data_IF_790662953957
#
_entry.id   IF_790662953957
#
_cell.length_a   1.000
_cell.length_b   1.000
_cell.length_c   1.000
_cell.angle_alpha   90.00
_cell.angle_beta   90.00
_cell.angle_gamma   90.00
#
_symmetry.space_group_name_H-M   'P 1'
#
loop_
_entity.id
_entity.type
_entity.pdbx_description
1 polymer ?
#
# COMPACT_ATOMS: atom_id res chain seq x y z
N UNK A 1 -8.60 -23.21 20.50
CA UNK A 1 -7.36 -22.60 20.70
C UNK A 1 -6.90 -21.47 20.06
N UNK A 2 -7.19 -20.28 20.21
CA UNK A 2 -6.83 -18.72 19.59
C UNK A 2 -5.61 -18.48 19.19
N UNK A 3 -5.00 -18.86 18.06
CA UNK A 3 -3.48 -18.44 17.58
C UNK A 3 -3.77 -17.01 17.64
N UNK A 4 -3.60 -16.49 18.54
CA UNK A 4 -3.45 -14.57 18.48
C UNK A 4 -1.49 -14.41 17.89
N UNK A 5 -1.38 -14.63 16.49
CA UNK A 5 -0.62 -14.57 15.98
C UNK A 5 0.44 -12.81 15.94
N UNK A 6 1.10 -12.90 17.26
CA UNK A 6 2.17 -11.89 17.81
C UNK A 6 2.92 -11.06 16.30
N UNK A 7 2.16 -10.16 15.62
CA UNK A 7 3.28 -9.45 14.65
C UNK A 7 3.51 -8.22 15.77
N UNK A 8 4.72 -8.28 16.01
CA UNK A 8 5.67 -7.25 16.70
C UNK A 8 6.03 -6.13 15.58
N UNK A 9 4.81 -5.16 15.41
CA UNK A 9 5.42 -4.45 14.84
C UNK A 9 6.31 -3.33 15.48
N UNK A 10 7.82 -2.87 14.86
CA UNK A 10 8.41 -1.97 15.29
C UNK A 10 7.85 -0.51 15.06
N UNK A 11 7.43 -0.32 16.16
CA UNK A 11 6.77 1.06 15.77
C UNK A 11 7.96 2.21 15.52
N UNK A 12 9.10 1.93 14.59
CA UNK A 12 9.57 3.12 14.24
C UNK A 12 8.49 4.24 13.92
N UNK A 13 8.58 5.34 14.52
CA UNK A 13 7.98 6.87 14.44
C UNK A 13 8.28 7.04 13.11
N UNK A 14 7.89 6.63 12.32
CA UNK A 14 7.87 6.82 10.28
C UNK A 14 6.64 8.07 10.29
N UNK A 15 7.09 9.23 10.34
CA UNK A 15 6.45 10.59 9.84
C UNK A 15 6.82 10.25 8.59
N UNK A 16 5.69 10.37 7.43
CA UNK A 16 5.80 10.17 6.05
C UNK A 16 5.13 11.66 5.31
N UNK A 17 5.82 12.56 4.45
CA UNK A 17 5.70 13.47 3.77
C UNK A 17 4.54 13.43 3.03
N UNK A 18 3.82 14.33 2.69
CA UNK A 18 3.09 14.32 1.45
C UNK A 18 3.91 14.15 0.36
N UNK A 19 3.63 13.53 -0.65
CA UNK A 19 4.50 12.89 -1.97
C UNK A 19 5.33 11.75 -1.92
N UNK A 20 5.87 11.36 -0.66
CA UNK A 20 6.69 10.37 -0.08
C UNK A 20 6.00 8.85 -0.55
N UNK A 21 7.00 8.40 -1.31
CA UNK A 21 6.84 6.63 -1.66
C UNK A 21 6.79 5.75 -0.50
N UNK A 22 5.43 4.76 -0.43
CA UNK A 22 5.25 4.09 0.20
C UNK A 22 5.02 2.76 -0.07
N UNK A 23 4.40 1.52 0.87
CA UNK A 23 3.93 0.50 0.47
C UNK A 23 2.99 -0.26 1.03
N UNK A 24 1.94 -0.43 0.96
CA UNK A 24 0.84 -1.07 1.47
C UNK A 24 1.27 -2.87 1.98
N UNK A 25 1.73 -3.27 3.22
CA UNK A 25 1.52 -4.89 2.83
C UNK A 25 0.07 -5.60 3.25
N UNK A 26 -0.15 -5.74 1.68
CA UNK A 26 -1.74 -6.77 1.97
C UNK A 26 -2.02 -8.36 2.30
N UNK A 27 -2.65 -8.41 3.67
CA UNK A 27 -2.20 -10.18 3.25
C UNK A 27 -2.99 -10.55 2.46
N UNK A 28 -2.44 -11.77 1.86
CA UNK A 28 -3.47 -12.35 0.77
C UNK A 28 -4.28 -13.27 1.28
N UNK A 29 -5.68 -13.37 1.37
CA UNK A 29 -6.59 -14.08 2.12
C UNK A 29 -6.73 -15.25 1.62
N UNK A 30 -6.36 -15.50 0.26
CA UNK A 30 -6.77 -17.14 -0.51
C UNK A 30 -5.36 -17.69 -0.66
N UNK A 31 -4.01 -17.34 -0.03
CA UNK A 31 -2.46 -18.05 -0.53
C UNK A 31 -2.45 -18.66 0.75
N UNK A 32 -1.97 -20.12 0.53
CA UNK A 32 -1.75 -20.94 1.70
C UNK A 32 -0.02 -20.27 2.23
N UNK A 33 0.44 -20.11 1.34
CA UNK A 33 1.74 -19.38 0.88
C UNK A 33 1.73 -18.07 1.75
N UNK A 34 2.64 -17.09 2.60
CA UNK A 34 2.56 -16.75 3.78
C UNK A 34 3.06 -15.13 3.12
N UNK A 35 2.46 -15.09 1.68
CA UNK A 35 2.89 -14.32 0.46
C UNK A 35 2.02 -12.74 0.65
N UNK A 36 2.92 -11.82 1.08
CA UNK A 36 2.17 -10.15 1.13
C UNK A 36 2.25 -9.69 -0.31
N UNK A 37 1.35 -9.24 -1.07
CA UNK A 37 1.00 -8.25 -1.57
C UNK A 37 1.51 -6.60 -1.06
N UNK A 38 2.86 -6.32 -1.76
CA UNK A 38 3.07 -5.28 -1.58
C UNK A 38 2.80 -3.88 -2.73
N UNK A 39 1.39 -3.08 -1.87
CA UNK A 39 0.89 -2.27 -3.13
C UNK A 39 1.51 -1.03 -2.99
N UNK A 40 2.44 -0.52 -4.15
CA UNK A 40 3.32 0.68 -4.00
C UNK A 40 1.95 1.91 -4.40
N UNK A 41 2.30 2.89 -3.04
CA UNK A 41 1.50 4.10 -3.16
C UNK A 41 2.63 5.26 -2.96
N UNK A 42 1.68 6.28 -2.79
CA UNK A 42 2.39 7.82 -2.71
C UNK A 42 1.35 8.14 -1.31
N UNK A 43 1.67 8.52 -0.39
CA UNK A 43 0.90 9.62 0.09
C UNK A 43 0.70 11.07 -0.16
N UNK A 44 -0.98 11.11 -0.06
CA UNK A 44 -1.94 11.74 -0.50
C UNK A 44 -2.07 13.15 0.26
N UNK A 45 -2.40 12.65 1.31
CA UNK A 45 -2.34 13.43 2.11
C UNK A 45 -2.21 12.88 4.00
N UNK A 46 -1.62 13.86 4.83
CA UNK A 46 -1.33 13.36 6.38
C UNK A 46 -2.69 14.07 7.17
N UNK A 47 -3.17 12.96 7.93
CA UNK A 47 -4.07 13.23 8.91
C UNK A 47 -3.43 13.46 10.54
N UNK A 48 -4.27 13.78 11.40
CA UNK A 48 -3.38 13.63 12.79
C UNK A 48 -3.31 12.37 12.54
N UNK A 49 -2.35 12.33 14.14
CA UNK A 49 -1.89 10.83 14.56
C UNK A 49 -1.54 9.81 13.79
N UNK A 50 -0.68 10.94 12.36
CA UNK A 50 0.55 9.67 11.62
C UNK A 50 -0.73 9.06 10.91
N UNK A 51 -2.17 9.39 10.74
CA UNK A 51 -2.76 8.57 9.53
C UNK A 51 -2.41 9.06 8.11
N UNK A 52 -2.93 8.07 7.28
CA UNK A 52 -2.51 9.13 5.83
C UNK A 52 -3.55 8.12 5.07
N UNK A 53 -3.80 9.15 3.95
CA UNK A 53 -4.27 8.49 2.73
C UNK A 53 -3.22 8.36 1.52
N UNK A 54 -3.43 7.80 1.13
CA UNK A 54 -2.45 7.02 0.00
C UNK A 54 -3.23 7.04 -1.44
N UNK A 55 -2.32 6.97 -2.73
CA UNK A 55 -2.69 7.01 -3.30
C UNK A 55 -1.91 6.30 -4.27
N UNK A 56 -2.53 5.23 -5.55
CA UNK A 56 -2.10 4.47 -5.84
C UNK A 56 -2.45 4.69 -7.68
N UNK A 57 -1.03 4.09 -8.33
CA UNK A 57 -1.51 3.65 -10.15
C UNK A 57 -2.76 3.54 -10.18
N UNK A 58 -3.60 2.98 -9.62
CA UNK A 58 -5.16 2.88 -9.88
C UNK A 58 -6.16 3.99 -9.29
N UNK A 59 -6.01 4.71 -8.12
CA UNK A 59 -6.90 5.49 -7.52
C UNK A 59 -6.16 5.58 -6.18
N UNK A 60 -7.14 7.00 -5.16
CA UNK A 60 -7.07 6.85 -4.14
C UNK A 60 -7.91 5.34 -3.34
N UNK A 61 -7.00 5.03 -2.49
CA UNK A 61 -7.36 4.47 -1.46
C UNK A 61 -8.36 4.78 -0.54
N UNK A 62 -9.52 3.57 -0.25
CA UNK A 62 -10.52 4.26 0.15
C UNK A 62 -10.27 4.33 2.02
N UNK A 63 -9.43 3.63 2.11
CA UNK A 63 -8.64 3.62 3.53
C UNK A 63 -8.00 4.04 3.92
N UNK A 64 -8.07 4.73 4.99
CA UNK A 64 -6.60 5.43 5.87
C UNK A 64 -6.01 4.58 6.20
N UNK A 65 -4.57 5.00 6.45
CA UNK A 65 -3.39 3.98 6.67
C UNK A 65 -2.73 4.82 7.91
N UNK A 66 -2.34 3.27 9.20
CA UNK A 66 -1.35 3.97 10.35
C UNK A 66 0.18 3.88 9.42
N UNK A 67 0.85 4.68 10.49
CA UNK A 67 2.21 4.24 10.07
C UNK A 67 2.82 3.63 10.18
N UNK A 68 2.48 2.64 11.38
CA UNK A 68 2.96 1.15 11.12
C UNK A 68 2.44 0.09 10.34
N UNK A 69 1.14 0.43 9.75
CA UNK A 69 0.56 -0.65 8.64
C UNK A 69 1.52 -0.16 7.20
N UNK A 70 2.32 0.95 6.59
CA UNK A 70 2.90 1.16 5.78
C UNK A 70 4.50 1.45 6.03
N UNK A 71 5.32 0.77 4.88
CA UNK A 71 6.77 0.35 4.66
C UNK A 71 6.81 1.81 4.19
N UNK A 72 8.33 2.35 3.80
CA UNK A 72 8.88 3.30 3.21
C UNK A 72 9.40 2.31 1.80
N UNK A 73 9.03 2.68 0.62
CA UNK A 73 9.17 2.28 -0.83
C UNK A 73 10.80 2.89 -1.06
N UNK A 74 11.64 2.33 -1.11
CA UNK A 74 12.73 2.73 -1.96
C UNK A 74 12.45 3.36 -3.34
N UNK A 75 12.82 4.70 -3.74
CA UNK A 75 12.34 5.48 -5.22
C UNK A 75 12.95 4.44 -6.21
N UNK A 76 11.60 3.57 -7.02
CA UNK A 76 11.92 2.81 -8.50
C UNK A 76 11.47 4.14 -9.35
N UNK A 77 12.12 4.23 -10.23
CA UNK A 77 12.29 5.31 -11.27
C UNK A 77 10.64 5.11 -11.75
N UNK A 78 10.21 3.82 -12.06
CA UNK A 78 8.69 3.85 -12.56
C UNK A 78 7.88 4.13 -12.02
N UNK A 79 7.77 4.53 -10.54
CA UNK A 79 6.74 4.82 -9.47
C UNK A 79 6.54 6.34 -9.82
N UNK A 80 7.68 7.23 -9.57
CA UNK A 80 8.02 8.80 -9.71
C UNK A 80 7.25 9.28 -10.31
N UNK A 81 7.21 8.89 -11.86
CA UNK A 81 6.64 9.34 -12.39
C UNK A 81 5.09 8.91 -13.11
N UNK A 82 4.72 8.28 -12.20
CA UNK A 82 3.13 7.70 -12.03
C UNK A 82 2.45 8.67 -11.45
N UNK A 83 1.90 9.94 -12.31
CA UNK A 83 0.94 10.95 -11.61
C UNK A 83 -0.68 10.31 -11.39
N UNK A 84 -0.89 9.09 -10.40
CA UNK A 84 -2.18 8.70 -10.35
C UNK A 84 -3.19 9.49 -10.46
N UNK A 85 -4.41 8.90 -10.91
CA UNK A 85 -5.89 9.40 -10.76
C UNK A 85 -6.26 10.02 -9.36
N UNK A 86 -6.44 10.86 -8.89
CA UNK A 86 -7.00 11.50 -7.61
C UNK A 86 -8.38 11.61 -7.63
N UNK A 87 -9.09 11.54 -8.85
CA UNK A 87 -10.31 11.70 -8.97
C UNK A 87 -11.43 10.56 -8.60
N UNK A 88 -10.47 8.86 -8.73
CA UNK A 88 -11.19 7.55 -8.91
C UNK A 88 -10.50 7.03 -7.51
N UNK A 89 -11.45 6.45 -6.54
CA UNK A 89 -11.45 5.55 -5.28
C UNK A 89 -11.40 4.10 -5.94
N UNK A 90 -10.48 3.81 -5.11
CA UNK A 90 -10.60 2.15 -5.14
C UNK A 90 -10.26 1.72 -4.02
N UNK A 91 -10.75 0.00 -3.38
CA UNK A 91 -10.30 -0.31 -2.44
C UNK A 91 -8.90 -1.20 -2.65
N UNK A 92 -8.48 -1.65 -1.65
CA UNK A 92 -6.93 -2.24 -1.31
C UNK A 92 -7.24 -3.43 -1.92
N UNK A 93 -8.15 -4.36 -2.06
CA UNK A 93 -8.34 -5.66 -2.47
C UNK A 93 -8.65 -5.38 -4.31
N UNK A 94 -9.91 -4.49 -4.60
CA UNK A 94 -9.70 -3.95 -5.84
C UNK A 94 -8.64 -3.83 -6.60
N UNK A 95 -6.98 -2.79 -6.01
CA UNK A 95 -6.24 -2.13 -6.39
C UNK A 95 -5.46 -3.81 -6.17
N UNK A 96 -5.00 -4.95 -5.37
CA UNK A 96 -4.28 -5.76 -5.47
C UNK A 96 -4.41 -6.58 -6.67
N UNK A 97 -5.82 -6.52 -7.08
CA UNK A 97 -6.27 -7.56 -8.04
C UNK A 97 -5.60 -7.53 -9.63
N UNK A 98 -5.88 -5.90 -9.50
CA UNK A 98 -5.42 -4.91 -10.80
C UNK A 98 -3.96 -5.24 -11.06
N UNK A 99 -3.07 -5.00 -9.78
CA UNK A 99 -1.92 -4.93 -9.97
C UNK A 99 -1.41 -6.87 -10.58
N UNK A 100 -2.02 -7.61 -9.65
CA UNK A 100 -2.00 -9.02 -9.97
C UNK A 100 -2.04 -9.55 -11.66
N UNK A 101 -3.03 -8.49 -12.07
CA UNK A 101 -3.46 -8.78 -13.59
C UNK A 101 -2.65 -7.94 -14.39
N UNK A 102 -2.00 -6.98 -14.19
CA UNK A 102 -1.00 -6.40 -14.59
C UNK A 102 0.07 -6.75 -14.64
N UNK A 103 0.57 -7.95 -13.68
CA UNK A 103 1.96 -8.84 -13.70
C UNK A 103 1.99 -9.90 -14.23
N UNK A 104 0.79 -10.51 -14.86
CA UNK A 104 0.27 -11.46 -15.44
C UNK A 104 0.28 -11.21 -17.13
N UNK A 105 -0.10 -9.88 -17.06
CA UNK A 105 -0.04 -9.59 -18.71
C UNK A 105 1.23 -9.33 -19.46
N UNK A 106 1.90 -8.41 -18.51
CA UNK A 106 3.37 -8.01 -19.04
C UNK A 106 4.88 -9.48 -19.14
N UNK A 107 3.82 -10.59 -18.90
CA UNK A 107 5.29 -11.80 -18.86
C UNK A 107 4.67 -12.63 -20.33
N UNK A 108 3.59 -12.07 -21.31
CA UNK A 108 4.06 -13.06 -22.59
C UNK A 108 4.59 -12.14 -23.28
#
# INVERSE_FOLDING_TARGET
MKHQICTKYNIHKHSYKVGALVKVQIIKIDCESGDYYALPCKVFSVLPNNIYYLVCQFGVLESTFLAGKVLPLKPKKNLENNDPSTNITVSVIEAAKLQSNTIADNKT
#
